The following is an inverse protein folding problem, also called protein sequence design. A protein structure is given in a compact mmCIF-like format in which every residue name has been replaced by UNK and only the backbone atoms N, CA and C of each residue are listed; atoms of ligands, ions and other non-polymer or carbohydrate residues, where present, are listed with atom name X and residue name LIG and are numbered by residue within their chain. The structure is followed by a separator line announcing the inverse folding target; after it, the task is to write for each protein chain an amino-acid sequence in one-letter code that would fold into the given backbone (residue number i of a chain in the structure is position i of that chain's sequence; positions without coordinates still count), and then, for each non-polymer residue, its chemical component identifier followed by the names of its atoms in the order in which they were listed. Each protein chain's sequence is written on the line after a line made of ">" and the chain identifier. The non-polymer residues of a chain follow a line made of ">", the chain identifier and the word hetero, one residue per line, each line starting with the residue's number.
data_IF_455427661057
#
_entry.id   IF_455427661057
#
_cell.length_a   1.000
_cell.length_b   1.000
_cell.length_c   1.000
_cell.angle_alpha   90.00
_cell.angle_beta   90.00
_cell.angle_gamma   90.00
#
_symmetry.space_group_name_H-M   'P 1'
#
loop_
_entity.id
_entity.type
_entity.pdbx_description
1 polymer ?
#
# COMPACT_ATOMS: atom_id res chain seq x y z
N UNK A 1 -21.01 -15.47 -26.29
CA UNK A 1 -21.37 -14.64 -24.66
C UNK A 1 -20.25 -13.01 -25.48
N UNK A 2 -20.92 -12.01 -25.90
CA UNK A 2 -20.40 -10.62 -26.02
C UNK A 2 -19.47 -10.66 -24.95
N UNK A 3 -18.63 -10.08 -24.65
CA UNK A 3 -17.89 -9.45 -23.97
C UNK A 3 -17.59 -8.31 -23.60
N UNK A 4 -18.58 -7.74 -22.92
CA UNK A 4 -19.29 -6.58 -22.78
C UNK A 4 -18.50 -5.97 -21.29
N UNK A 5 -17.30 -5.01 -21.41
CA UNK A 5 -17.02 -4.13 -20.50
C UNK A 5 -18.26 -4.24 -19.55
N UNK A 6 -18.33 -4.06 -17.92
CA UNK A 6 -19.47 -3.43 -17.62
C UNK A 6 -19.43 -2.73 -16.66
N UNK A 7 -20.73 -1.40 -17.21
CA UNK A 7 -20.55 -0.22 -16.98
C UNK A 7 -19.70 0.29 -15.42
N UNK A 8 -19.53 -0.34 -14.30
CA UNK A 8 -18.96 0.43 -13.33
C UNK A 8 -17.39 0.07 -13.26
N UNK A 9 -17.50 -1.44 -13.98
CA UNK A 9 -15.51 -1.73 -14.27
C UNK A 9 -15.27 -0.89 -15.57
N UNK A 10 -16.05 0.03 -16.52
CA UNK A 10 -15.52 0.93 -17.29
C UNK A 10 -15.14 1.99 -16.80
N UNK A 11 -16.39 2.90 -15.67
CA UNK A 11 -16.29 3.45 -14.98
C UNK A 11 -14.43 3.88 -14.21
N UNK A 12 -13.98 3.00 -13.82
CA UNK A 12 -13.47 2.41 -12.66
C UNK A 12 -11.70 2.62 -13.40
N UNK A 13 -11.98 2.00 -14.47
CA UNK A 13 -10.99 2.33 -15.47
C UNK A 13 -10.51 3.54 -16.06
N UNK A 14 -11.67 4.47 -16.32
CA UNK A 14 -11.52 5.40 -17.57
C UNK A 14 -11.01 6.76 -15.79
N UNK A 15 -12.05 6.05 -14.86
CA UNK A 15 -10.98 7.13 -13.87
C UNK A 15 -9.99 7.10 -13.43
N UNK A 16 -9.01 5.78 -13.24
CA UNK A 16 -7.98 5.56 -12.67
C UNK A 16 -6.78 5.77 -14.06
N UNK A 17 -7.25 5.75 -15.52
CA UNK A 17 -6.29 6.29 -16.48
C UNK A 17 -6.41 7.83 -16.44
N UNK A 18 -7.58 8.24 -16.33
CA UNK A 18 -7.68 10.04 -16.48
C UNK A 18 -6.61 10.30 -15.63
N UNK A 19 -6.84 10.16 -14.03
CA UNK A 19 -5.93 10.49 -13.28
C UNK A 19 -4.48 10.30 -13.20
N UNK A 20 -3.94 9.47 -13.43
CA UNK A 20 -3.09 9.12 -14.11
C UNK A 20 -2.02 10.19 -14.66
N UNK A 21 -2.96 9.64 -16.24
CA UNK A 21 -2.06 11.09 -17.04
C UNK A 21 -2.79 12.23 -16.95
N UNK A 22 -3.54 13.04 -15.89
CA UNK A 22 -3.60 14.41 -15.19
C UNK A 22 -2.26 14.46 -14.83
N UNK A 23 -1.83 13.58 -14.02
CA UNK A 23 -0.80 13.64 -13.01
C UNK A 23 0.08 13.67 -13.94
N UNK A 24 0.81 13.12 -14.97
CA UNK A 24 1.92 13.55 -15.74
C UNK A 24 1.77 15.04 -16.47
N UNK A 25 0.50 15.64 -16.05
CA UNK A 25 0.11 16.93 -17.25
C UNK A 25 0.89 18.13 -16.14
N UNK A 26 0.91 17.37 -14.83
CA UNK A 26 2.09 18.79 -13.93
C UNK A 26 1.00 18.57 -12.62
N UNK A 27 -0.22 17.76 -12.57
CA UNK A 27 -1.56 17.68 -11.00
C UNK A 27 -0.59 17.04 -9.95
N UNK A 28 0.36 16.19 -10.79
CA UNK A 28 0.74 15.13 -9.93
C UNK A 28 1.47 15.25 -8.08
N UNK A 29 1.52 16.70 -8.30
CA UNK A 29 2.07 17.41 -6.80
C UNK A 29 1.07 17.77 -6.04
N UNK A 30 -0.54 17.89 -6.51
CA UNK A 30 -1.61 18.11 -6.16
C UNK A 30 -2.24 16.79 -5.58
N UNK A 31 -1.69 15.88 -6.42
CA UNK A 31 -2.22 14.70 -6.04
C UNK A 31 -1.76 14.18 -5.18
N UNK A 32 -0.42 14.18 -4.91
CA UNK A 32 0.12 13.31 -3.59
C UNK A 32 -0.23 14.28 -2.53
N UNK A 33 -0.03 15.56 -2.33
CA UNK A 33 -0.60 16.38 -1.66
C UNK A 33 -1.62 16.11 -0.58
N UNK A 34 -2.94 15.84 -1.57
CA UNK A 34 -4.40 15.84 -1.52
C UNK A 34 -5.00 14.81 -1.33
N UNK A 35 -4.71 13.59 -2.24
CA UNK A 35 -5.09 12.24 -3.10
C UNK A 35 -4.33 10.54 -2.25
N UNK A 36 -2.98 10.98 -2.19
CA UNK A 36 -2.13 10.04 -1.57
C UNK A 36 -2.52 9.27 -0.34
N UNK A 37 -2.58 8.66 0.28
CA UNK A 37 -2.58 8.06 1.71
C UNK A 37 -1.42 8.69 2.59
N UNK A 38 -1.58 9.32 3.16
CA UNK A 38 -0.24 9.47 4.94
C UNK A 38 -0.92 8.58 5.73
N UNK A 39 -0.03 8.20 6.40
CA UNK A 39 -0.06 7.43 7.65
C UNK A 39 -0.67 8.26 8.76
N UNK A 40 -1.09 7.78 8.98
CA UNK A 40 -1.98 8.82 10.56
C UNK A 40 -1.10 9.74 11.71
N UNK A 41 -0.12 9.16 11.72
CA UNK A 41 1.37 9.72 12.24
C UNK A 41 1.71 11.20 11.70
N UNK A 42 1.53 11.09 9.92
CA UNK A 42 1.70 12.45 8.94
C UNK A 42 0.78 13.32 9.22
N UNK A 43 1.43 14.95 9.73
CA UNK A 43 0.69 16.03 9.53
C UNK A 43 -0.25 16.05 7.92
N UNK A 44 0.18 15.18 6.64
CA UNK A 44 -0.40 15.59 5.69
C UNK A 44 -1.84 14.16 5.91
N UNK A 45 -1.96 14.12 6.79
CA UNK A 45 -3.09 12.92 7.14
C UNK A 45 -4.55 13.36 6.58
N UNK A 46 -5.24 12.67 5.89
CA UNK A 46 -6.79 13.78 5.61
C UNK A 46 -7.88 12.37 5.55
N UNK A 47 -8.68 11.78 6.03
CA UNK A 47 -9.63 11.14 6.41
C UNK A 47 -10.06 10.78 4.59
N UNK A 48 -10.20 11.68 4.00
CA UNK A 48 -10.62 11.25 2.69
C UNK A 48 -9.86 10.30 1.86
N UNK A 49 -8.40 10.21 2.40
CA UNK A 49 -7.06 9.44 1.90
C UNK A 49 -7.41 8.08 1.70
N UNK A 50 -8.19 7.48 2.94
CA UNK A 50 -8.57 6.04 2.92
C UNK A 50 -9.35 5.69 1.85
N UNK A 51 -9.58 6.86 0.42
CA UNK A 51 -10.62 6.32 -0.72
C UNK A 51 -10.15 6.59 -1.55
N UNK A 52 -9.30 8.14 -1.75
CA UNK A 52 -8.80 8.88 -2.49
C UNK A 52 -7.42 8.17 -3.32
N UNK A 53 -6.47 7.47 -2.38
CA UNK A 53 -5.74 6.74 -2.89
C UNK A 53 -5.52 5.69 -3.99
N UNK A 54 -6.55 5.16 -4.05
CA UNK A 54 -7.45 4.13 -4.58
C UNK A 54 -7.11 4.92 -6.16
N UNK A 55 -6.85 6.15 -6.53
CA UNK A 55 -6.80 6.36 -7.78
C UNK A 55 -5.22 6.78 -8.53
N UNK A 56 -4.56 6.54 -7.33
CA UNK A 56 -3.02 6.96 -7.89
C UNK A 56 -2.77 5.76 -8.51
N UNK A 57 -1.66 5.94 -9.29
CA UNK A 57 -0.58 4.98 -9.42
C UNK A 57 0.58 5.40 -9.35
N UNK A 58 2.15 4.49 -8.84
CA UNK A 58 3.22 5.30 -9.08
C UNK A 58 3.77 5.21 -9.88
N UNK A 59 3.63 4.55 -10.89
CA UNK A 59 4.41 4.53 -12.17
C UNK A 59 3.28 3.74 -13.26
N UNK A 60 3.31 3.94 -14.59
CA UNK A 60 2.75 2.91 -15.62
C UNK A 60 2.94 1.36 -15.78
N UNK A 61 3.65 0.58 -14.97
CA UNK A 61 3.41 -0.17 -14.65
C UNK A 61 2.32 -1.00 -13.65
N UNK A 62 2.29 -0.22 -12.59
CA UNK A 62 2.05 -0.34 -11.75
C UNK A 62 -0.04 0.37 -11.76
N UNK A 63 0.08 0.60 -12.78
CA UNK A 63 -1.73 1.11 -13.17
C UNK A 63 -1.84 -0.35 -13.77
N UNK A 64 -0.81 -0.11 -14.66
CA UNK A 64 -1.08 -1.63 -15.95
C UNK A 64 -1.94 -2.86 -15.10
N UNK A 65 -0.79 -3.02 -14.57
CA UNK A 65 -1.01 -4.31 -13.27
C UNK A 65 -2.46 -4.35 -13.16
N UNK A 66 -2.71 -3.35 -12.42
CA UNK A 66 -3.84 -2.86 -11.56
C UNK A 66 -5.83 -2.79 -12.51
N UNK A 67 -5.63 -2.11 -13.74
CA UNK A 67 -5.97 -2.31 -14.29
C UNK A 67 -5.90 -3.39 -15.14
N UNK A 68 -5.51 -4.07 -15.07
CA UNK A 68 -5.48 -5.41 -15.84
C UNK A 68 -6.34 -6.49 -15.04
N UNK A 69 -6.05 -6.63 -13.61
CA UNK A 69 -6.46 -7.17 -13.09
C UNK A 69 -8.08 -6.84 -12.83
N UNK A 70 -8.59 -5.66 -12.70
CA UNK A 70 -9.52 -5.36 -12.65
C UNK A 70 -10.86 -5.44 -14.14
N UNK A 71 -9.88 -5.44 -14.81
CA UNK A 71 -10.40 -5.62 -16.10
C UNK A 71 -11.08 -7.02 -16.60
N UNK A 72 -10.19 -7.64 -16.29
CA UNK A 72 -10.51 -9.23 -16.44
C UNK A 72 -11.55 -9.73 -15.22
N UNK A 73 -11.47 -9.77 -13.86
CA UNK A 73 -12.11 -10.12 -13.13
C UNK A 73 -13.05 -9.40 -12.22
N UNK A 74 -13.15 -8.09 -12.78
CA UNK A 74 -14.11 -7.49 -12.36
C UNK A 74 -15.73 -7.12 -12.72
N UNK A 75 -15.58 -7.29 -14.59
CA UNK A 75 -17.05 -7.85 -14.67
C UNK A 75 -17.86 -9.03 -15.01
N UNK A 76 -17.12 -10.34 -14.27
CA UNK A 76 -17.58 -11.18 -13.88
C UNK A 76 -18.18 -11.22 -12.74
N UNK A 77 -17.86 -10.20 -11.88
CA UNK A 77 -17.91 -10.23 -10.04
C UNK A 77 -19.16 -9.14 -10.06
N UNK A 78 -19.24 -8.28 -11.37
CA UNK A 78 -20.46 -7.17 -11.56
C UNK A 78 -21.72 -7.75 -12.10
N UNK A 79 -21.27 -8.34 -13.45
CA UNK A 79 -22.38 -10.00 -13.65
C UNK A 79 -22.89 -10.47 -12.79
N UNK A 80 -21.89 -11.07 -11.74
CA UNK A 80 -23.27 -11.79 -10.36
C UNK A 80 -23.74 -10.80 -9.35
N UNK A 81 -23.05 -9.54 -9.16
CA UNK A 81 -23.86 -8.93 -8.11
C UNK A 81 -24.63 -7.71 -8.78
N UNK A 82 -24.38 -7.26 -10.19
CA UNK A 82 -25.07 -6.14 -10.51
C UNK A 82 -24.06 -4.80 -9.52
N UNK A 83 -23.89 -3.82 -10.56
CA UNK A 83 -23.20 -2.34 -10.54
C UNK A 83 -23.18 -2.04 -9.13
N UNK A 84 -24.44 -2.21 -8.68
CA UNK A 84 -24.52 -1.01 -7.35
C UNK A 84 -23.99 -1.86 -6.51
N UNK A 85 -24.02 -3.33 -6.01
CA UNK A 85 -23.09 -3.74 -5.09
C UNK A 85 -21.13 -4.20 -5.40
N UNK A 86 -21.32 -4.51 -6.53
CA UNK A 86 -19.85 -4.49 -7.01
C UNK A 86 -19.13 -3.12 -6.57
N UNK A 87 -19.76 -1.88 -6.90
CA UNK A 87 -19.18 -0.60 -6.65
C UNK A 87 -18.73 -0.71 -5.27
N UNK A 88 -19.91 -1.09 -4.04
CA UNK A 88 -19.88 -1.45 -2.94
C UNK A 88 -18.99 -1.61 -2.41
N UNK A 89 -18.82 -3.09 -3.12
CA UNK A 89 -17.61 -4.07 -2.69
C UNK A 89 -16.24 -3.51 -3.19
N UNK A 90 -16.42 -3.18 -4.28
CA UNK A 90 -14.90 -2.32 -4.32
C UNK A 90 -14.56 -1.48 -3.61
N UNK A 91 -14.85 -0.42 -3.59
CA UNK A 91 -14.44 0.45 -2.43
C UNK A 91 -14.41 -0.21 -1.00
N UNK A 92 -15.31 -1.12 -0.22
CA UNK A 92 -15.61 -1.93 1.02
C UNK A 92 -13.82 -2.34 0.89
N UNK A 93 -13.33 -3.08 -0.22
CA UNK A 93 -12.54 -3.97 -0.27
C UNK A 93 -11.11 -2.64 -0.21
N UNK A 94 -11.17 -1.68 -0.95
CA UNK A 94 -10.22 -0.66 -0.88
C UNK A 94 -9.99 -0.22 0.51
N UNK A 95 -11.03 0.65 1.14
CA UNK A 95 -11.34 1.19 2.63
C UNK A 95 -10.18 0.46 3.14
N UNK A 96 -11.01 -1.17 2.89
CA UNK A 96 -10.40 -2.30 4.29
C UNK A 96 -9.32 -2.08 4.12
N UNK A 97 -8.33 -2.57 2.76
CA UNK A 97 -7.24 -2.62 2.73
C UNK A 97 -6.46 -1.46 3.45
N UNK A 98 -6.75 -0.08 2.99
CA UNK A 98 -6.26 1.13 3.16
C UNK A 98 -6.26 1.11 5.37
N UNK A 99 -7.47 0.61 5.91
CA UNK A 99 -7.50 0.37 7.16
C UNK A 99 -5.81 -0.21 8.33
N UNK A 100 -6.28 -1.34 7.49
CA UNK A 100 -5.17 -2.35 7.59
C UNK A 100 -3.90 -2.21 7.28
N UNK A 101 -3.45 -1.32 6.66
CA UNK A 101 -2.15 -0.45 6.06
C UNK A 101 -1.64 0.21 7.05
N UNK A 102 -2.97 1.04 7.31
CA UNK A 102 -2.59 1.91 8.50
C UNK A 102 -2.56 1.93 9.53
N UNK A 103 -2.91 0.44 10.31
CA UNK A 103 -2.58 -0.08 11.32
C UNK A 103 -0.99 -0.24 11.76
N UNK A 104 -0.70 -0.83 10.50
CA UNK A 104 0.86 -1.33 9.98
C UNK A 104 1.53 -0.41 9.86
N UNK A 105 1.45 1.07 9.23
CA UNK A 105 2.04 2.14 9.17
C UNK A 105 2.17 2.97 10.66
N UNK A 106 0.89 2.69 11.29
CA UNK A 106 0.75 3.18 12.93
C UNK A 106 2.38 2.31 13.77
N UNK A 107 2.20 1.37 13.87
CA UNK A 107 2.60 0.35 14.63
C UNK A 107 4.23 0.44 14.32
N UNK A 108 4.52 0.47 13.46
CA UNK A 108 6.24 0.50 12.36
C UNK A 108 6.42 2.04 12.85
N UNK A 109 6.15 3.49 12.58
CA UNK A 109 6.58 4.58 12.40
C UNK A 109 6.40 4.95 14.18
N UNK A 110 5.42 4.70 14.73
CA UNK A 110 5.19 4.72 16.50
C UNK A 110 6.51 4.41 16.97
N UNK A 111 7.13 3.27 16.28
CA UNK A 111 8.47 2.76 16.97
C UNK A 111 9.87 3.73 16.31
N UNK A 112 9.66 4.27 15.52
CA UNK A 112 10.49 5.33 15.25
C UNK A 112 10.40 6.43 15.94
N UNK A 113 9.33 7.29 16.22
CA UNK A 113 8.99 8.03 16.79
C UNK A 113 9.36 8.06 18.23
N UNK A 114 9.38 6.79 18.76
CA UNK A 114 9.73 6.83 19.98
C UNK A 114 11.17 6.44 20.41
N UNK A 115 11.58 5.86 19.21
CA UNK A 115 13.07 5.88 19.39
C UNK A 115 13.84 7.23 19.08
N UNK A 116 13.34 8.30 18.30
CA UNK A 116 13.71 9.45 17.74
C UNK A 116 13.50 10.28 19.22
N UNK A 117 12.35 10.38 19.68
CA UNK A 117 12.24 10.90 20.89
C UNK A 117 13.28 10.46 21.88
N UNK A 118 13.65 9.65 22.60
CA UNK A 118 14.81 9.39 23.37
C UNK A 118 15.86 9.82 23.09
N UNK A 119 16.49 9.58 21.01
CA UNK A 119 17.31 10.24 21.10
C UNK A 119 17.47 11.75 21.31
N UNK A 120 16.76 12.14 20.67
CA UNK A 120 16.17 13.71 20.92
C UNK A 120 16.44 14.28 22.09
N UNK A 121 16.23 13.52 23.62
CA UNK A 121 16.47 13.88 24.57
C UNK A 121 17.64 13.61 25.22
N UNK A 122 18.75 12.49 24.88
CA UNK A 122 19.74 12.41 25.78
C UNK A 122 20.99 11.92 23.99
N UNK A 123 21.27 12.98 23.37
CA UNK A 123 21.96 12.78 21.69
C UNK A 123 23.44 12.19 21.88
N UNK A 124 24.00 11.25 21.68
CA UNK A 124 25.06 10.29 21.35
C UNK A 124 25.71 9.80 20.32
N UNK A 125 26.78 9.67 19.72
CA UNK A 125 27.17 8.81 18.63
C UNK A 125 26.63 7.54 18.96
N UNK A 126 26.77 6.74 19.57
CA UNK A 126 26.51 5.21 19.83
C UNK A 126 25.16 5.07 19.51
N UNK A 127 23.95 5.89 20.18
CA UNK A 127 22.54 5.73 19.63
C UNK A 127 22.39 6.52 18.47
N UNK A 128 23.13 7.56 17.70
CA UNK A 128 22.86 8.07 16.46
C UNK A 128 23.26 6.98 15.79
N UNK A 129 24.54 6.61 15.35
CA UNK A 129 25.02 5.27 14.67
C UNK A 129 23.71 4.24 14.79
N UNK A 130 23.55 3.97 15.96
CA UNK A 130 22.39 2.57 15.86
C UNK A 130 20.95 2.90 15.52
N UNK A 131 20.63 4.26 15.54
CA UNK A 131 19.49 4.59 15.02
C UNK A 131 19.22 4.55 13.50
N UNK A 132 20.74 5.57 12.57
CA UNK A 132 21.01 5.64 11.41
C UNK A 132 20.22 4.07 10.74
N UNK A 133 21.21 2.94 11.33
CA UNK A 133 21.56 2.13 10.83
C UNK A 133 19.84 0.89 10.96
N UNK A 134 19.11 1.26 11.94
CA UNK A 134 18.10 0.87 11.91
C UNK A 134 16.87 1.21 10.73
N UNK A 135 16.75 2.40 10.84
CA UNK A 135 15.53 2.88 9.85
C UNK A 135 16.24 3.71 8.75
N UNK A 136 17.05 3.41 8.60
CA UNK A 136 17.67 4.19 6.78
C UNK A 136 19.07 3.52 6.39
N UNK A 137 19.19 1.97 6.85
CA UNK A 137 20.43 1.01 6.32
C UNK A 137 21.15 1.25 5.11
N UNK A 138 20.29 2.09 3.99
CA UNK A 138 20.76 2.21 2.84
C UNK A 138 21.80 3.50 2.85
N UNK A 139 21.56 4.55 3.73
CA UNK A 139 22.49 5.76 4.01
C UNK A 139 23.66 5.55 4.45
N UNK A 140 23.60 4.43 6.13
CA UNK A 140 24.83 3.88 6.43
C UNK A 140 25.64 3.46 6.56
N UNK A 141 25.19 2.48 5.11
CA UNK A 141 26.67 2.29 4.08
C UNK A 141 27.49 3.58 2.99
N UNK A 142 27.15 4.72 3.25
CA UNK A 142 27.54 6.24 2.65
C UNK A 142 28.84 7.05 3.39
N UNK A 143 29.99 6.73 2.85
CA UNK A 143 31.16 7.44 3.21
C UNK A 143 31.16 8.96 3.79
N UNK A 144 29.60 9.81 3.43
CA UNK A 144 29.60 10.66 3.98
C UNK A 144 29.08 10.29 5.32
N UNK A 145 27.97 9.54 5.44
CA UNK A 145 27.51 9.37 6.88
C UNK A 145 28.58 8.79 7.62
N UNK A 146 29.09 8.25 7.31
CA UNK A 146 30.49 7.33 8.08
C UNK A 146 32.01 8.50 8.83
N UNK A 147 31.91 9.27 7.66
CA UNK A 147 33.23 10.50 8.00
C UNK A 147 32.17 11.35 9.31
N UNK A 148 30.73 11.55 8.84
CA UNK A 148 30.15 12.29 9.69
C UNK A 148 29.76 11.74 11.21
N UNK A 149 29.44 10.38 11.22
CA UNK A 149 29.81 9.69 12.51
C UNK A 149 30.51 9.24 13.50
N UNK A 150 31.90 9.41 12.35
CA UNK A 150 33.49 9.45 13.08
C UNK A 150 33.39 10.60 13.91
N UNK A 151 33.27 12.36 13.35
CA UNK A 151 33.32 12.94 13.70
C UNK A 151 32.71 13.40 15.11
N UNK A 152 31.46 13.21 14.84
CA UNK A 152 30.37 13.22 16.37
C UNK A 152 31.07 12.24 17.16
N UNK A 153 31.42 10.90 17.11
CA UNK A 153 32.40 10.32 17.87
C UNK A 153 33.42 10.35 18.66
N UNK A 154 34.17 11.66 17.62
CA UNK A 154 35.44 12.23 17.84
C UNK A 154 34.80 13.45 19.09
N UNK A 155 34.17 14.15 18.88
CA UNK A 155 33.40 15.56 19.57
C UNK A 155 32.19 15.24 19.81
N UNK A 156 31.82 14.38 20.85
CA UNK A 156 30.29 14.48 20.88
C UNK A 156 29.55 15.14 21.79
N UNK A 157 30.40 16.61 22.12
CA UNK A 157 29.69 17.80 22.98
C UNK A 157 29.64 18.83 22.36
N UNK A 158 30.23 18.57 21.02
CA UNK A 158 29.95 19.47 20.24
C UNK A 158 28.38 20.17 19.47
N UNK A 159 27.97 21.46 20.13
CA UNK A 159 26.90 22.17 19.14
C UNK A 159 26.36 21.92 17.95
N UNK A 160 26.92 22.24 17.35
CA UNK A 160 26.88 21.94 16.05
C UNK A 160 26.50 20.32 15.48
N UNK A 161 27.14 19.67 15.99
CA UNK A 161 27.00 17.64 15.31
C UNK A 161 25.99 17.53 16.13
N UNK A 162 25.46 17.76 17.32
CA UNK A 162 24.49 17.69 18.14
C UNK A 162 23.42 17.98 17.25
N UNK A 163 23.08 19.36 16.60
CA UNK A 163 22.05 20.09 16.29
C UNK A 163 21.86 19.03 15.33
N UNK A 164 22.54 18.86 14.28
CA UNK A 164 22.64 17.66 12.81
C UNK A 164 21.90 16.63 13.12
N UNK A 165 23.03 16.24 14.43
CA UNK A 165 22.58 14.54 14.32
C UNK A 165 20.56 14.70 14.60
N UNK A 166 20.53 15.56 15.59
CA UNK A 166 19.07 16.15 15.77
C UNK A 166 17.88 16.09 14.58
N UNK A 167 18.59 16.94 13.88
CA UNK A 167 17.62 17.18 12.50
C UNK A 167 17.76 16.17 11.64
N UNK A 168 18.68 15.59 11.61
CA UNK A 168 18.88 14.17 10.87
C UNK A 168 17.58 13.32 10.78
N UNK A 169 17.59 12.45 12.86
CA UNK A 169 17.01 12.29 13.27
C UNK A 169 15.17 12.68 13.25
N UNK A 170 14.58 13.51 13.17
CA UNK A 170 13.80 14.04 12.50
C UNK A 170 13.11 13.60 11.55
N UNK A 171 14.00 13.90 11.15
CA UNK A 171 14.13 14.43 8.96
C UNK A 171 13.62 12.49 8.68
N UNK A 172 14.62 11.65 9.34
CA UNK A 172 13.55 10.27 9.20
C UNK A 172 12.97 10.02 9.66
N UNK A 173 12.00 10.14 10.83
CA UNK A 173 11.17 10.18 11.16
C UNK A 173 10.00 10.57 9.90
N UNK A 174 10.32 11.59 10.39
CA UNK A 174 9.45 12.74 8.91
C UNK A 174 9.26 11.84 7.56
N UNK A 175 10.33 11.46 7.07
CA UNK A 175 10.60 10.64 5.60
C UNK A 175 9.70 9.69 5.90
N UNK A 176 9.52 8.76 6.85
CA UNK A 176 9.03 7.61 7.05
C UNK A 176 7.07 8.09 7.51
N UNK A 177 6.97 8.94 7.93
CA UNK A 177 5.74 9.55 8.29
C UNK A 177 5.33 9.70 6.96
N UNK A 178 5.79 10.59 6.33
CA UNK A 178 5.16 11.31 5.09
C UNK A 178 5.75 10.12 3.60
N UNK A 179 5.88 9.32 3.80
CA UNK A 179 5.81 8.17 2.87
C UNK A 179 4.67 7.87 2.25
N UNK A 180 3.47 8.46 1.26
CA UNK A 180 2.52 7.63 0.71
C UNK A 180 2.31 6.56 0.38
N UNK A 181 1.34 6.10 0.45
CA UNK A 181 0.51 4.91 -0.25
C UNK A 181 -0.20 5.11 -1.09
N UNK A 182 -0.45 4.44 -2.25
CA UNK A 182 -1.16 4.69 -3.52
C UNK A 182 -1.18 3.44 -4.45
N UNK A 183 -2.83 3.39 -4.78
CA UNK A 183 -2.90 2.48 -5.65
C UNK A 183 -4.34 1.12 -5.35
N UNK A 184 -5.39 0.92 -6.59
CA UNK A 184 -6.44 0.37 -6.51
C UNK A 184 -5.83 -1.17 -5.98
N UNK A 185 -5.05 -2.24 -6.13
CA UNK A 185 -4.58 -3.06 -5.77
C UNK A 185 -5.01 -4.02 -4.54
N UNK A 186 -5.50 -3.12 -3.15
CA UNK A 186 -6.73 -3.46 -2.11
C UNK A 186 -7.44 -3.80 -2.47
N UNK A 187 -8.42 -3.11 -3.38
CA UNK A 187 -9.36 -3.63 -4.14
C UNK A 187 -9.58 -4.63 -5.13
N UNK A 188 -8.41 -4.62 -5.98
CA UNK A 188 -8.47 -5.46 -6.81
C UNK A 188 -8.08 -6.85 -6.24
N UNK A 189 -7.22 -6.98 -4.93
CA UNK A 189 -6.85 -8.06 -3.94
C UNK A 189 -8.36 -8.50 -3.19
N UNK A 190 -9.20 -7.80 -3.28
CA UNK A 190 -10.79 -7.93 -3.32
C UNK A 190 -11.59 -8.96 -4.17
N UNK A 191 -11.09 -8.30 -5.07
CA UNK A 191 -11.77 -8.82 -6.33
C UNK A 191 -11.38 -10.32 -6.56
N UNK A 192 -10.03 -10.43 -6.79
CA UNK A 192 -9.30 -11.28 -6.95
C UNK A 192 -9.51 -12.78 -5.84
N UNK A 193 -9.99 -12.43 -4.66
CA UNK A 193 -10.06 -13.21 -3.29
C UNK A 193 -11.73 -13.49 -3.74
N UNK A 194 -12.61 -12.87 -4.14
CA UNK A 194 -14.06 -13.12 -4.81
C UNK A 194 -14.30 -14.02 -5.63
N UNK A 195 -13.62 -14.00 -6.46
CA UNK A 195 -13.16 -14.35 -7.74
C UNK A 195 -12.67 -15.91 -7.27
N UNK A 196 -12.11 -16.13 -6.98
CA UNK A 196 -11.27 -17.44 -6.43
C UNK A 196 -12.41 -18.14 -5.60
N UNK A 197 -13.16 -17.49 -4.80
CA UNK A 197 -13.99 -17.82 -3.73
C UNK A 197 -15.76 -18.61 -4.85
N UNK A 198 -15.70 -17.57 -5.87
CA UNK A 198 -17.13 -17.89 -7.12
C UNK A 198 -16.58 -18.99 -7.77
N UNK A 199 -15.55 -18.43 -8.53
CA UNK A 199 -15.05 -19.16 -9.45
C UNK A 199 -13.72 -20.08 -9.11
N UNK A 200 -14.42 -21.23 -8.03
CA UNK A 200 -12.78 -21.78 -7.70
C UNK A 200 -12.50 -22.66 -8.35
N UNK A 201 -12.88 -22.98 -9.67
CA UNK A 201 -12.24 -24.16 -10.61
C UNK A 201 -11.85 -23.64 -11.74
N UNK A 202 -12.61 -22.27 -12.31
CA UNK A 202 -11.69 -21.26 -13.66
C UNK A 202 -10.23 -21.56 -13.32
N UNK A 203 -9.83 -21.87 -14.68
CA UNK A 203 -8.37 -22.04 -15.28
C UNK A 203 -8.11 -20.31 -15.48
N UNK A 204 -7.16 -19.99 -15.13
CA UNK A 204 -6.14 -18.86 -14.93
C UNK A 204 -4.62 -19.24 -15.68
N UNK A 205 -4.46 -18.63 -17.05
CA UNK A 205 -3.35 -19.25 -17.26
C UNK A 205 -2.08 -18.33 -16.74
N UNK A 206 -1.06 -18.85 -16.24
CA UNK A 206 -0.02 -18.34 -15.74
C UNK A 206 1.11 -18.21 -16.55
N UNK A 207 1.74 -16.97 -17.02
CA UNK A 207 2.51 -16.30 -17.86
C UNK A 207 1.78 -17.44 -19.27
N UNK A 208 0.80 -17.16 -19.44
CA UNK A 208 0.06 -17.31 -20.61
C UNK A 208 -0.14 -18.92 -20.97
N UNK A 209 0.79 -19.79 -20.17
CA UNK A 209 1.07 -20.61 -20.25
C UNK A 209 0.64 -22.29 -19.40
N UNK A 210 1.09 -21.90 -18.29
CA UNK A 210 0.37 -22.78 -17.37
C UNK A 210 -0.89 -22.79 -16.71
N UNK A 211 -2.11 -23.63 -17.06
CA UNK A 211 -3.48 -23.12 -16.58
C UNK A 211 -3.12 -24.04 -14.70
N UNK A 212 -3.80 -22.59 -14.02
CA UNK A 212 -4.00 -22.56 -12.35
C UNK A 212 -5.21 -22.81 -12.19
N UNK A 213 -5.89 -23.45 -11.43
CA UNK A 213 -7.50 -22.83 -10.72
C UNK A 213 -7.56 -21.65 -9.99
N UNK A 214 -8.29 -20.71 -9.85
CA UNK A 214 -8.62 -19.31 -9.73
C UNK A 214 -8.23 -19.80 -7.86
N UNK A 215 -8.92 -20.70 -7.21
CA UNK A 215 -8.58 -21.09 -6.11
C UNK A 215 -6.77 -21.29 -5.40
N UNK A 216 -6.60 -22.09 -6.07
CA UNK A 216 -4.78 -22.44 -6.31
C UNK A 216 -4.24 -21.22 -6.27
N UNK A 217 -4.56 -20.46 -7.53
CA UNK A 217 -3.92 -18.83 -7.57
C UNK A 217 -3.81 -17.86 -6.77
N UNK A 218 -5.18 -18.06 -6.08
CA UNK A 218 -5.48 -16.77 -4.89
C UNK A 218 -4.86 -17.13 -3.36
N UNK A 219 -4.84 -18.33 -3.44
CA UNK A 219 -3.82 -18.60 -1.98
C UNK A 219 -2.42 -18.81 -2.36
N UNK A 220 -2.34 -19.13 -3.19
CA UNK A 220 -0.28 -18.57 -3.52
C UNK A 220 -0.41 -17.30 -3.42
N UNK A 221 -1.15 -16.67 -4.08
CA UNK A 221 -0.58 -15.04 -4.06
C UNK A 221 -0.62 -14.54 -2.75
N UNK A 222 -2.18 -15.18 -2.36
CA UNK A 222 -1.72 -14.41 -0.79
C UNK A 222 -0.83 -14.50 0.42
N UNK A 223 -0.20 -16.19 0.04
CA UNK A 223 0.89 -16.35 0.92
C UNK A 223 2.05 -16.29 0.12
N UNK A 224 2.48 -15.59 -0.79
CA UNK A 224 3.41 -14.78 -1.40
C UNK A 224 3.30 -13.34 -0.87
N UNK A 225 2.26 -12.62 -0.67
CA UNK A 225 1.83 -11.23 0.11
C UNK A 225 2.31 -11.34 1.38
N UNK A 226 1.62 -12.33 2.28
CA UNK A 226 2.03 -12.28 3.76
C UNK A 226 3.60 -12.44 3.56
N UNK A 227 4.14 -13.35 3.30
CA UNK A 227 5.84 -13.64 3.49
C UNK A 227 6.40 -12.09 3.03
N UNK A 228 5.92 -12.23 1.40
CA UNK A 228 6.96 -10.21 1.44
C UNK A 228 6.64 -9.72 2.25
N UNK A 229 5.34 -9.27 2.74
CA UNK A 229 4.66 -8.50 3.86
C UNK A 229 5.65 -8.79 5.20
N UNK A 230 6.23 -9.98 5.78
CA UNK A 230 6.59 -10.27 6.98
C UNK A 230 8.17 -9.86 6.58
N UNK A 231 8.58 -10.01 5.29
CA UNK A 231 10.33 -10.35 5.12
C UNK A 231 10.71 -9.09 5.13
N UNK A 232 9.73 -8.28 4.53
CA UNK A 232 9.73 -6.48 4.54
C UNK A 232 11.06 -6.31 3.73
N UNK A 233 11.65 -6.46 2.32
CA UNK A 233 12.68 -6.52 1.62
C UNK A 233 13.28 -4.95 2.02
N UNK A 234 14.43 -4.46 1.93
CA UNK A 234 15.15 -3.26 1.22
C UNK A 234 14.58 -2.98 0.12
N UNK A 235 14.16 -2.03 -0.43
CA UNK A 235 14.22 -1.79 -1.90
C UNK A 235 12.34 -2.32 -1.91
N UNK A 236 11.56 -3.04 -1.61
CA UNK A 236 10.37 -3.61 -1.69
C UNK A 236 9.41 -2.49 -1.14
N UNK A 237 8.76 -1.62 -2.36
CA UNK A 237 7.66 -0.73 -2.45
C UNK A 237 6.33 -1.35 -2.23
N UNK A 238 6.34 -2.58 -2.01
CA UNK A 238 4.65 -2.93 -2.44
C UNK A 238 4.39 -3.19 -0.87
N UNK A 239 2.69 -2.46 -0.78
CA UNK A 239 2.10 -2.20 0.56
C UNK A 239 1.49 -3.43 0.58
N UNK A 240 2.32 -4.69 0.96
CA UNK A 240 1.34 -5.87 0.57
C UNK A 240 0.41 -6.19 1.99
N UNK A 241 0.63 -5.55 3.08
CA UNK A 241 -0.61 -5.73 4.30
C UNK A 241 -1.97 -5.07 3.41
N UNK A 242 -2.04 -3.99 2.90
CA UNK A 242 -3.12 -3.25 2.05
C UNK A 242 -3.60 -4.71 0.79
N UNK A 243 -2.83 -5.48 0.40
CA UNK A 243 -3.42 -6.62 -0.54
C UNK A 243 -4.11 -7.45 0.89
N UNK A 244 -3.45 -7.78 1.40
CA UNK A 244 -4.10 -8.84 2.17
C UNK A 244 -5.61 -8.44 2.80
N UNK A 245 -5.31 -6.86 3.58
CA UNK A 245 -6.16 -6.17 4.30
C UNK A 245 -7.66 -6.36 3.02
N UNK A 246 -7.44 -6.17 1.60
CA UNK A 246 -8.37 -6.15 0.63
C UNK A 246 -8.60 -7.68 0.61
N UNK A 247 -8.09 -8.80 0.35
CA UNK A 247 -8.40 -9.82 0.70
C UNK A 247 -9.32 -10.54 1.60
N UNK A 248 -9.14 -10.29 2.86
CA UNK A 248 -10.04 -10.15 4.03
C UNK A 248 -11.15 -9.35 4.29
N UNK A 249 -11.34 -8.23 3.75
CA UNK A 249 -12.44 -7.36 3.66
C UNK A 249 -13.47 -7.93 2.74
N UNK A 250 -12.50 -8.23 1.53
CA UNK A 250 -13.58 -9.22 0.50
C UNK A 250 -14.26 -10.28 1.46
N UNK A 251 -13.11 -11.49 1.78
CA UNK A 251 -14.06 -12.26 2.50
C UNK A 251 -14.99 -11.91 4.14
N UNK A 252 -14.93 -11.22 4.83
CA UNK A 252 -15.82 -10.58 5.72
C UNK A 252 -17.13 -10.21 5.12
N UNK A 253 -17.14 -9.88 3.62
CA UNK A 253 -18.13 -8.70 3.25
C UNK A 253 -19.30 -10.11 2.64
N UNK A 254 -18.34 -10.74 1.84
CA UNK A 254 -18.46 -11.99 1.06
C UNK A 254 -19.58 -12.98 2.19
N UNK A 255 -19.00 -13.47 3.34
CA UNK A 255 -19.79 -14.16 4.45
C UNK A 255 -20.65 -13.53 5.19
N UNK A 256 -21.00 -12.41 5.17
CA UNK A 256 -21.94 -11.71 5.56
C UNK A 256 -23.06 -11.56 4.80
N UNK A 257 -22.57 -11.31 3.58
CA UNK A 257 -23.79 -11.57 2.44
C UNK A 257 -24.22 -12.98 2.41
N UNK A 258 -23.59 -13.25 2.41
CA UNK A 258 -23.86 -15.10 2.08
C UNK A 258 -25.06 -16.00 2.93
N UNK A 259 -24.88 -14.70 4.49
CA UNK A 259 -26.00 -15.25 5.76
C UNK A 259 -27.28 -14.72 5.36
N UNK A 260 -27.53 -13.86 3.95
CA UNK A 260 -28.74 -13.11 3.82
C UNK A 260 -28.84 -14.00 2.11
N UNK A 261 -29.65 -15.24 2.69
CA UNK A 261 -30.25 -16.32 2.04
C UNK A 261 -31.32 -15.60 1.17
N UNK A 262 -31.72 -14.45 1.25
CA UNK A 262 -32.95 -13.83 0.60
C UNK A 262 -32.40 -12.54 -0.21
N UNK A 263 -30.90 -12.59 -0.69
CA UNK A 263 -30.28 -11.50 -1.19
C UNK A 263 -29.43 -11.76 -2.25
N UNK A 264 -28.82 -12.97 -2.03
CA UNK A 264 -27.61 -13.70 -2.93
C UNK A 264 -27.50 -13.66 -4.16
N UNK A 265 -28.61 -14.02 -4.82
CA UNK A 265 -28.26 -14.20 -5.70
C UNK A 265 -29.82 -13.39 -6.33
#
# INVERSE_FOLDING_TARGET
>A
MRNQLTPIVTYLLVANVVIFFAGQLGLQPLFNQYLAAYSFLSPYFNPAQLFTYMFLHAGFMHLFSNMLGLFFFGPMLEQVWGGKRFAFFYFFCGVGAMLIQQGINYYEISKVKQDAAIYLQNPNPGDYTAFVNKYRPDIYVNDEFYNFSNQFEENPGDPQLIASTKKDVETIFQQKANNPTVGASGAIFGILMAFGLLFPNTEILLYFLFPIKAKYFVILYGLFELYSGVKANPGDNVAHFAHLGGMLFALILIWYWRGQRNRFY
#
